data_IF_974658220527
#
_entry.id   IF_974658220527
#
_cell.length_a   1.000
_cell.length_b   1.000
_cell.length_c   1.000
_cell.angle_alpha   90.00
_cell.angle_beta   90.00
_cell.angle_gamma   90.00
#
_symmetry.space_group_name_H-M   'P 1'
#
loop_
_entity.id
_entity.type
_entity.pdbx_description
1 polymer ?
#
# COMPACT_ATOMS: atom_id res chain seq x y z
N UNK A 1 2.25 -4.24 24.56
CA UNK A 1 3.10 -3.61 23.55
C UNK A 1 4.28 -4.07 23.00
N UNK A 2 4.85 -5.00 23.66
CA UNK A 2 6.09 -5.70 23.02
C UNK A 2 5.38 -6.86 21.76
N UNK A 3 4.63 -7.70 22.37
CA UNK A 3 3.95 -8.56 21.32
C UNK A 3 3.00 -8.13 20.40
N UNK A 4 2.40 -6.79 20.36
CA UNK A 4 1.89 -6.11 19.28
C UNK A 4 3.10 -5.63 17.87
N UNK A 5 3.90 -4.83 18.80
CA UNK A 5 5.25 -4.64 17.89
C UNK A 5 5.69 -5.68 17.02
N UNK A 6 6.44 -6.69 18.00
CA UNK A 6 6.62 -8.05 17.28
C UNK A 6 5.67 -8.49 15.93
N UNK A 7 4.75 -8.91 16.09
CA UNK A 7 3.41 -8.72 15.33
C UNK A 7 3.28 -8.22 14.04
N UNK A 8 3.17 -7.21 14.17
CA UNK A 8 3.77 -5.99 13.09
C UNK A 8 4.66 -6.13 12.61
N UNK A 9 5.80 -6.03 13.09
CA UNK A 9 7.20 -6.33 12.85
C UNK A 9 7.00 -7.73 11.36
N UNK A 10 6.88 -8.58 11.90
CA UNK A 10 6.98 -9.62 10.73
C UNK A 10 5.65 -9.42 10.13
N UNK A 11 4.80 -9.00 10.28
CA UNK A 11 3.76 -8.54 9.09
C UNK A 11 4.16 -7.97 8.34
N UNK A 12 5.33 -6.35 8.88
CA UNK A 12 5.50 -5.50 7.48
C UNK A 12 6.98 -6.50 7.09
N UNK A 13 7.42 -7.01 7.19
CA UNK A 13 8.26 -8.11 6.34
C UNK A 13 7.78 -8.94 5.54
N UNK A 14 6.87 -10.03 6.09
CA UNK A 14 6.49 -10.62 5.17
C UNK A 14 5.81 -9.69 3.91
N UNK A 15 5.27 -8.49 4.59
CA UNK A 15 4.32 -7.92 2.76
C UNK A 15 5.20 -7.26 1.94
N UNK A 16 6.32 -6.62 3.01
CA UNK A 16 7.63 -6.29 2.26
C UNK A 16 8.01 -6.83 0.94
N UNK A 17 8.59 -8.44 1.79
CA UNK A 17 8.90 -9.84 0.24
C UNK A 17 7.85 -9.53 -0.20
N UNK A 18 6.49 -10.14 0.40
CA UNK A 18 5.44 -10.64 -1.08
C UNK A 18 5.81 -9.23 -2.54
N UNK A 19 5.42 -8.20 -1.78
CA UNK A 19 5.68 -6.81 -3.17
C UNK A 19 7.01 -7.17 -3.64
N UNK A 20 8.35 -7.42 -2.85
CA UNK A 20 9.47 -7.65 -3.64
C UNK A 20 9.55 -8.55 -4.62
N UNK A 21 8.61 -9.55 -4.72
CA UNK A 21 8.41 -10.54 -5.51
C UNK A 21 7.86 -10.18 -6.78
N UNK A 22 6.79 -9.47 -6.70
CA UNK A 22 5.85 -8.91 -7.31
C UNK A 22 6.54 -8.01 -8.40
N UNK A 23 7.35 -6.98 -7.86
CA UNK A 23 8.19 -5.98 -8.51
C UNK A 23 9.10 -6.49 -9.33
N UNK A 24 9.85 -7.54 -8.98
CA UNK A 24 11.16 -8.54 -9.51
C UNK A 24 10.09 -9.17 -10.76
N UNK A 25 9.11 -9.29 -11.17
CA UNK A 25 8.92 -9.96 -12.39
C UNK A 25 8.46 -8.99 -13.37
N UNK A 26 8.12 -7.70 -12.79
CA UNK A 26 7.91 -6.12 -13.52
C UNK A 26 9.15 -5.41 -13.39
N UNK A 27 10.81 -6.16 -13.19
CA UNK A 27 11.69 -5.51 -13.17
C UNK A 27 11.94 -3.82 -12.16
N UNK A 28 11.47 -3.95 -11.34
CA UNK A 28 11.11 -3.00 -10.31
C UNK A 28 11.71 -3.24 -9.07
N UNK A 29 13.28 -2.91 -9.02
CA UNK A 29 13.78 -4.02 -7.93
C UNK A 29 14.59 -3.10 -7.08
N UNK A 30 14.77 -1.84 -7.49
CA UNK A 30 14.67 -0.69 -6.31
C UNK A 30 13.61 -0.24 -5.59
N UNK A 31 12.45 -0.44 -6.19
CA UNK A 31 10.78 0.05 -5.68
C UNK A 31 10.89 -1.14 -5.17
N UNK A 32 11.08 -2.20 -4.98
CA UNK A 32 10.79 -3.47 -4.27
C UNK A 32 11.40 -3.18 -3.17
N UNK A 33 12.92 -2.78 -3.00
CA UNK A 33 13.85 -3.15 -2.02
C UNK A 33 13.14 -1.68 -1.00
N UNK A 34 12.60 -0.11 -1.18
CA UNK A 34 12.86 0.60 -0.99
C UNK A 34 11.21 0.60 -0.61
N UNK A 35 10.07 -0.02 -0.92
CA UNK A 35 8.83 -0.35 -0.83
C UNK A 35 8.37 -0.25 0.28
N UNK A 36 7.32 0.62 1.26
CA UNK A 36 6.77 1.49 2.51
C UNK A 36 8.05 1.34 3.45
N UNK A 37 9.24 1.83 3.41
CA UNK A 37 10.34 1.65 4.26
C UNK A 37 10.06 2.55 5.49
N UNK A 38 8.65 3.73 5.29
CA UNK A 38 8.76 4.55 5.90
C UNK A 38 7.80 4.20 7.20
N UNK A 39 7.27 2.47 7.14
CA UNK A 39 6.75 1.90 8.03
C UNK A 39 7.19 1.79 8.90
N UNK A 40 8.55 1.25 9.29
CA UNK A 40 9.27 1.38 10.59
C UNK A 40 9.75 3.00 11.27
N UNK A 41 9.54 3.78 10.74
CA UNK A 41 9.36 5.07 11.26
C UNK A 41 8.72 4.89 12.78
N UNK A 42 8.97 5.18 14.09
CA UNK A 42 8.09 5.50 15.02
C UNK A 42 7.43 6.21 14.92
N UNK A 43 7.34 7.19 14.02
CA UNK A 43 5.66 7.96 13.89
C UNK A 43 4.55 6.79 13.01
N UNK A 44 4.59 5.81 12.13
CA UNK A 44 4.14 4.92 11.78
C UNK A 44 3.85 3.68 12.48
N UNK A 45 5.23 3.04 13.02
CA UNK A 45 5.39 2.14 13.67
C UNK A 45 4.47 1.56 14.29
N UNK A 46 4.73 2.44 15.76
CA UNK A 46 3.71 2.35 16.82
C UNK A 46 2.28 2.59 16.69
N UNK A 47 1.96 3.34 16.53
CA UNK A 47 0.31 3.56 15.88
C UNK A 47 -0.27 2.42 15.38
N UNK A 48 0.13 2.05 14.38
CA UNK A 48 -0.23 0.94 13.15
C UNK A 48 -0.13 -0.67 14.16
N UNK A 49 1.22 -0.53 15.22
CA UNK A 49 1.37 -1.48 15.92
C UNK A 49 0.23 -1.63 17.01
N UNK A 50 -0.43 -0.92 17.34
CA UNK A 50 -1.06 -0.62 18.47
C UNK A 50 -2.44 -0.74 18.18
N UNK A 51 -3.04 -0.26 16.70
CA UNK A 51 -4.44 -0.37 16.24
C UNK A 51 -4.71 -1.67 15.61
N UNK A 52 -3.40 -2.48 15.32
CA UNK A 52 -4.27 -3.78 15.06
C UNK A 52 -3.88 -5.04 15.33
N UNK A 53 -2.83 -5.25 16.74
CA UNK A 53 -2.05 -5.81 16.91
C UNK A 53 -1.77 -5.82 18.46
N UNK A 54 -2.58 -4.83 19.11
CA UNK A 54 -2.70 -4.49 20.60
C UNK A 54 -3.64 -5.53 21.42
N UNK A 55 -5.08 -5.60 20.32
CA UNK A 55 -6.25 -6.30 20.90
C UNK A 55 -6.94 -6.05 22.20
N UNK A 56 -6.47 -4.59 22.14
CA UNK A 56 -7.35 -3.39 23.05
C UNK A 56 -7.95 -2.49 22.30
N UNK A 57 -9.33 -2.05 22.41
CA UNK A 57 -9.35 -0.31 21.62
C UNK A 57 -8.54 0.36 21.96
N UNK A 58 -8.55 1.22 21.04
CA UNK A 58 -7.70 2.52 21.10
C UNK A 58 -8.24 3.98 22.22
N UNK A 59 -7.96 4.73 22.79
CA UNK A 59 -8.67 6.12 22.76
C UNK A 59 -8.32 7.29 21.98
N UNK A 60 -9.39 7.84 21.96
CA UNK A 60 -9.62 8.81 20.87
C UNK A 60 -8.53 9.38 20.54
N UNK A 61 -7.11 9.86 21.19
CA UNK A 61 -5.62 10.47 21.39
C UNK A 61 -4.91 9.45 20.45
N UNK A 62 -4.98 8.17 20.93
CA UNK A 62 -4.26 6.93 19.75
C UNK A 62 -5.19 6.79 18.46
N UNK A 63 -6.28 6.87 18.37
CA UNK A 63 -7.24 6.73 17.28
C UNK A 63 -6.61 7.86 16.28
N UNK A 64 -6.31 9.27 16.61
CA UNK A 64 -6.01 10.52 16.37
C UNK A 64 -4.37 10.28 15.32
N UNK A 65 -3.74 9.58 16.12
CA UNK A 65 -2.28 9.19 16.24
C UNK A 65 -2.19 8.37 15.06
N UNK A 66 -3.17 7.33 14.99
CA UNK A 66 -3.03 6.20 14.30
C UNK A 66 -3.43 7.10 12.88
N UNK A 67 -4.41 7.77 12.71
CA UNK A 67 -4.81 8.87 11.50
C UNK A 67 -4.05 9.04 10.88
N UNK A 68 -3.18 10.05 11.81
CA UNK A 68 -2.22 10.34 11.28
C UNK A 68 -0.87 10.03 10.64
N UNK A 69 -0.93 8.61 11.55
CA UNK A 69 0.18 7.76 10.74
C UNK A 69 -0.40 7.24 9.31
N UNK A 70 -1.80 6.91 9.07
CA UNK A 70 -2.45 6.73 7.95
C UNK A 70 -2.19 7.46 6.93
N UNK A 71 -2.50 8.27 7.35
CA UNK A 71 -2.27 10.14 6.36
C UNK A 71 -1.01 10.26 5.74
N UNK A 72 0.13 10.19 6.91
CA UNK A 72 1.53 10.33 6.47
C UNK A 72 2.31 8.79 5.56
N UNK A 73 1.81 7.72 5.98
CA UNK A 73 1.76 6.43 5.15
C UNK A 73 1.37 6.91 3.40
N UNK A 74 0.24 6.75 3.45
CA UNK A 74 -0.36 7.36 1.80
C UNK A 74 0.27 8.41 1.30
N UNK A 75 0.58 9.58 2.16
CA UNK A 75 1.38 11.14 1.62
C UNK A 75 2.99 10.82 0.99
N UNK A 76 3.39 9.61 1.85
CA UNK A 76 4.82 9.82 1.51
C UNK A 76 5.14 8.72 0.92
N UNK A 77 4.51 7.31 0.56
CA UNK A 77 4.35 6.12 -0.57
C UNK A 77 3.62 7.33 -2.10
N UNK A 78 4.93 6.97 -3.22
CA UNK A 78 4.16 7.24 -4.24
C UNK A 78 3.39 6.29 -4.95
N UNK A 79 3.48 5.36 -4.14
CA UNK A 79 2.49 4.20 -5.30
C UNK A 79 1.12 4.24 -4.39
N UNK A 80 1.02 4.75 -3.68
CA UNK A 80 -0.66 5.33 -3.43
C UNK A 80 -1.18 6.14 -4.08
N UNK A 81 -2.21 6.13 -4.30
CA UNK A 81 -2.75 7.28 -5.73
C UNK A 81 -3.37 8.32 -4.52
N UNK A 82 -3.61 8.29 -3.39
CA UNK A 82 -3.98 9.32 -2.52
C UNK A 82 -2.75 10.24 -2.51
N UNK A 83 -1.22 9.82 -2.70
CA UNK A 83 -0.34 11.16 -2.83
C UNK A 83 -0.35 12.06 -4.24
N UNK A 84 -1.61 11.58 -5.34
CA UNK A 84 -1.58 12.22 -6.32
C UNK A 84 -2.45 13.06 -6.30
N UNK A 85 -3.56 12.91 -5.46
CA UNK A 85 -4.97 13.59 -5.87
C UNK A 85 -4.41 15.33 -5.09
N UNK A 86 -5.38 16.24 -5.99
CA UNK A 86 -5.05 17.45 -5.76
C UNK A 86 -6.54 17.66 -4.79
N UNK A 87 -8.01 17.75 -5.22
CA UNK A 87 -9.18 17.69 -4.82
C UNK A 87 -9.88 16.59 -4.72
N UNK A 88 -10.17 15.76 -3.81
CA UNK A 88 -10.80 15.04 -3.53
C UNK A 88 -12.59 14.99 -4.03
N UNK A 89 -12.79 16.15 -3.47
CA UNK A 89 -14.64 16.14 -4.01
C UNK A 89 -14.37 16.72 -5.47
N UNK A 90 -13.33 17.28 -5.95
CA UNK A 90 -13.74 17.44 -7.71
C UNK A 90 -13.03 16.09 -8.69
N UNK A 91 -12.68 15.07 -7.78
CA UNK A 91 -11.81 13.69 -8.30
C UNK A 91 -10.51 14.28 -9.08
N UNK A 92 -10.28 15.53 -8.44
CA UNK A 92 -9.01 15.55 -9.60
C UNK A 92 -7.13 15.39 -9.01
N UNK A 93 -7.01 14.92 -9.83
CA UNK A 93 -5.67 13.89 -9.43
C UNK A 93 -4.53 14.09 -10.77
N UNK A 94 -3.16 14.30 -10.58
CA UNK A 94 -2.26 14.12 -11.49
C UNK A 94 -2.18 12.80 -12.11
N UNK A 95 -1.53 12.73 -13.03
CA UNK A 95 -1.14 11.28 -14.09
C UNK A 95 0.21 10.81 -12.90
N UNK A 96 0.32 9.46 -12.61
CA UNK A 96 0.96 9.07 -11.62
C UNK A 96 2.01 8.70 -12.91
N UNK A 97 3.01 8.85 -12.24
CA UNK A 97 4.60 8.08 -13.79
C UNK A 97 4.36 6.49 -13.34
N UNK A 98 4.72 5.91 -14.16
CA UNK A 98 4.33 4.30 -14.39
C UNK A 98 4.76 3.82 -13.55
N UNK A 99 6.50 3.49 -13.18
CA UNK A 99 6.87 2.63 -11.86
C UNK A 99 6.10 2.47 -10.90
N UNK A 100 5.36 3.75 -10.47
CA UNK A 100 4.72 3.91 -9.33
C UNK A 100 3.01 3.29 -9.38
N UNK A 101 2.65 3.79 -10.59
CA UNK A 101 1.35 2.50 -10.77
C UNK A 101 2.00 1.07 -11.00
N UNK A 102 2.85 0.50 -11.67
CA UNK A 102 3.11 -0.80 -11.68
C UNK A 102 3.34 -1.18 -9.96
N UNK A 103 4.21 -0.38 -9.48
CA UNK A 103 4.73 -0.45 -7.87
C UNK A 103 3.10 -0.86 -6.94
N UNK A 104 2.05 0.25 -7.32
CA UNK A 104 0.77 -0.28 -7.12
C UNK A 104 0.04 -1.36 -7.15
N UNK A 105 0.17 -1.52 -8.31
CA UNK A 105 -0.39 -2.79 -8.70
C UNK A 105 0.20 -4.20 -8.16
N UNK A 106 1.69 -4.12 -7.97
CA UNK A 106 2.60 -5.25 -7.23
C UNK A 106 2.04 -5.39 -6.01
N UNK A 107 2.07 -4.15 -5.25
CA UNK A 107 1.19 -4.09 -3.42
C UNK A 107 -0.06 -4.56 -3.48
N UNK A 108 -0.72 -4.22 -4.65
CA UNK A 108 -2.00 -4.94 -4.49
C UNK A 108 -2.61 -6.75 -4.88
N UNK A 109 -1.61 -6.90 -5.88
CA UNK A 109 -1.15 -8.70 -5.98
C UNK A 109 -0.84 -9.28 -4.92
N UNK A 110 0.20 -8.49 -3.92
CA UNK A 110 0.54 -8.99 -2.51
C UNK A 110 -0.05 -9.09 -1.56
N UNK A 111 -1.55 -8.27 -1.61
CA UNK A 111 -2.21 -8.83 -0.07
C UNK A 111 -3.04 -10.06 -0.49
N UNK A 112 -3.38 -10.75 -1.47
CA UNK A 112 -3.67 -11.94 -1.57
C UNK A 112 -2.50 -13.19 -1.78
N UNK A 113 -1.59 -13.00 -1.75
CA UNK A 113 -0.10 -13.87 -1.80
C UNK A 113 0.10 -14.28 0.04
N UNK A 114 -0.54 -15.02 -0.22
CA UNK A 114 -0.28 -16.20 1.12
C UNK A 114 1.34 -17.46 0.59
N UNK A 115 2.18 -17.47 1.29
CA UNK A 115 3.53 -18.25 1.03
C UNK A 115 2.44 -19.59 0.34
N UNK A 116 3.14 -19.93 -0.77
CA UNK A 116 2.73 -21.16 -1.47
C UNK A 116 1.16 -21.13 -2.19
N UNK A 117 0.91 -20.12 -2.02
CA UNK A 117 -0.39 -19.79 -2.96
C UNK A 117 -1.21 -18.84 -4.24
N UNK A 118 -1.08 -19.34 -4.96
CA UNK A 118 -1.57 -17.90 -6.51
C UNK A 118 -2.73 -16.86 -5.66
N UNK A 119 -1.92 -15.95 -6.03
CA UNK A 119 -2.84 -14.37 -5.98
C UNK A 119 -4.15 -14.83 -7.08
N UNK A 120 -5.54 -14.87 -5.88
CA UNK A 120 -7.01 -14.59 -6.90
C UNK A 120 -6.61 -13.39 -7.27
N UNK A 121 -6.60 -13.91 -8.86
CA UNK A 121 -7.43 -12.49 -10.13
C UNK A 121 -8.59 -11.54 -9.42
N UNK A 122 -9.35 -12.42 -8.47
CA UNK A 122 -10.50 -11.65 -8.76
C UNK A 122 -11.28 -10.49 -7.96
N UNK A 123 -10.18 -10.32 -6.74
CA UNK A 123 -10.56 -9.30 -5.97
C UNK A 123 -9.99 -7.79 -5.99
N UNK A 124 -9.44 -7.34 -7.36
CA UNK A 124 -8.79 -6.01 -7.13
C UNK A 124 -9.38 -5.54 -8.09
N UNK A 125 -10.78 -5.41 -8.20
CA UNK A 125 -11.61 -3.90 -9.23
C UNK A 125 -12.12 -3.13 -8.45
N UNK A 126 -10.58 -2.21 -8.45
CA UNK A 126 -10.53 -1.01 -7.13
C UNK A 126 -10.20 0.33 -7.64
N UNK A 127 -10.48 0.16 -9.15
CA UNK A 127 -10.13 1.17 -10.36
C UNK A 127 -11.61 2.52 -10.17
N UNK A 128 -12.71 1.59 -9.66
CA UNK A 128 -13.96 2.66 -9.60
C UNK A 128 -13.89 3.30 -8.03
N UNK A 129 -13.23 2.66 -7.39
CA UNK A 129 -13.28 3.17 -6.26
C UNK A 129 -11.83 4.15 -5.52
N UNK A 130 -11.42 4.54 -6.68
CA UNK A 130 -10.00 5.37 -6.41
C UNK A 130 -10.44 6.32 -7.20
N UNK A 131 -9.51 7.56 -6.83
CA UNK A 131 -9.40 9.05 -7.34
C UNK A 131 -8.18 8.93 -7.78
N UNK A 132 -8.19 9.08 -9.56
CA UNK A 132 -6.80 8.62 -10.54
C UNK A 132 -6.98 9.71 -11.39
N UNK A 133 -5.64 10.13 -12.16
CA UNK A 133 -5.93 10.72 -13.42
C UNK A 133 -6.52 9.87 -14.52
N UNK A 134 -7.20 10.13 -15.85
CA UNK A 134 -7.62 9.62 -16.47
C UNK A 134 -6.48 8.52 -17.28
N UNK A 135 -5.08 9.32 -17.25
CA UNK A 135 -4.11 8.55 -18.07
C UNK A 135 -3.62 7.43 -17.43
N UNK A 136 -3.59 7.57 -16.14
CA UNK A 136 -3.36 7.10 -14.90
C UNK A 136 -4.43 5.90 -15.01
N UNK A 137 -5.66 5.84 -14.85
CA UNK A 137 -6.43 4.76 -14.94
C UNK A 137 -6.55 3.98 -16.64
N UNK A 138 -6.11 4.90 -17.21
CA UNK A 138 -6.23 3.67 -18.57
C UNK A 138 -5.12 3.01 -18.74
N UNK A 139 -3.69 3.28 -17.84
CA UNK A 139 -2.40 2.36 -17.33
C UNK A 139 -2.99 1.26 -16.64
N UNK A 140 -3.87 1.45 -15.61
CA UNK A 140 -4.33 0.43 -14.60
C UNK A 140 -4.71 -1.11 -15.38
N UNK A 141 -6.17 -0.24 -16.00
CA UNK A 141 -6.64 -1.00 -16.87
C UNK A 141 -6.05 -1.96 -17.70
N UNK A 142 -5.04 -1.65 -18.35
CA UNK A 142 -4.26 -2.13 -19.07
C UNK A 142 -3.44 -2.88 -18.52
N UNK A 143 -2.65 -2.47 -17.43
CA UNK A 143 -2.00 -3.66 -16.20
C UNK A 143 -2.97 -4.70 -15.37
N UNK A 144 -3.96 -4.30 -15.53
CA UNK A 144 -5.10 -5.51 -14.93
C UNK A 144 -5.97 -6.30 -15.91
N UNK A 145 -5.86 -5.80 -17.41
CA UNK A 145 -6.37 -6.65 -18.42
C UNK A 145 -5.80 -7.20 -19.01
N UNK A 146 -4.49 -7.21 -19.00
CA UNK A 146 -3.22 -8.02 -19.93
C UNK A 146 -2.56 -8.97 -18.91
N UNK A 147 -3.16 -9.65 -18.17
CA UNK A 147 -2.24 -11.21 -18.01
C UNK A 147 -2.16 -11.94 -18.78
N UNK A 148 -0.96 -12.31 -19.59
CA UNK A 148 -0.67 -13.38 -20.04
C UNK A 148 0.26 -14.08 -18.67
#
# INVERSE_FOLDING_TARGET
MVRACWNYFLYILNHKLNVMVECWKEGLYIQGIIHDCSKFSPTEFFPYAKKFYSGKPLTPEEELKWKYAWLRHQHKNKHHWEYWVINPHAKEALPMPKKYVVEMVCDWRSFSRRWGRQVKKSTLNLTDKIIVHPETKKELELLMSSDR
#
